data_IF_419714782428
#
_entry.id   IF_419714782428
#
_cell.length_a   1.000
_cell.length_b   1.000
_cell.length_c   1.000
_cell.angle_alpha   90.00
_cell.angle_beta   90.00
_cell.angle_gamma   90.00
#
_symmetry.space_group_name_H-M   'P 1'
#
loop_
_entity.id
_entity.type
_entity.pdbx_description
1 polymer ?
#
# COMPACT_ATOMS: atom_id res chain seq x y z
N UNK A 1 0.55 5.54 -17.63
CA UNK A 1 -0.05 5.11 -16.31
C UNK A 1 0.28 6.04 -15.12
N UNK A 2 -0.84 6.49 -13.95
CA UNK A 2 -0.38 7.10 -13.50
C UNK A 2 0.21 6.46 -11.85
N UNK A 3 0.78 6.49 -10.84
CA UNK A 3 0.98 5.68 -9.55
C UNK A 3 -0.19 5.25 -9.26
N UNK A 4 -1.22 5.90 -9.16
CA UNK A 4 -2.37 5.61 -8.81
C UNK A 4 -2.84 4.17 -9.77
N UNK A 5 -2.78 4.34 -11.34
CA UNK A 5 -3.30 3.11 -11.88
C UNK A 5 -2.55 1.79 -11.73
N UNK A 6 -0.96 2.07 -11.42
CA UNK A 6 -0.30 1.13 -11.15
C UNK A 6 -0.83 0.58 -10.22
N UNK A 7 -1.13 1.23 -9.16
CA UNK A 7 -1.15 0.53 -7.38
C UNK A 7 -2.95 0.01 -7.86
N UNK A 8 -3.85 0.12 -7.96
CA UNK A 8 -5.11 -0.13 -8.76
C UNK A 8 -4.96 -1.58 -9.38
N UNK A 9 -4.11 -1.93 -10.49
CA UNK A 9 -3.90 -2.51 -10.81
C UNK A 9 -2.85 -3.68 -10.19
N UNK A 10 -1.95 -3.67 -9.13
CA UNK A 10 -1.96 -4.22 -8.16
C UNK A 10 -2.49 -5.12 -7.29
N UNK A 11 -3.65 -4.04 -6.78
CA UNK A 11 -4.81 -4.30 -6.04
C UNK A 11 -5.70 -5.25 -6.38
N UNK A 12 -5.63 -4.91 -7.68
CA UNK A 12 -6.82 -5.91 -8.36
C UNK A 12 -6.55 -7.08 -8.65
N UNK A 13 -4.91 -7.22 -8.94
CA UNK A 13 -4.43 -8.45 -9.11
C UNK A 13 -4.03 -9.51 -8.00
N UNK A 14 -4.10 -9.07 -6.70
CA UNK A 14 -3.59 -9.71 -5.70
C UNK A 14 -4.28 -10.77 -5.77
N UNK A 15 -3.22 -12.26 -5.34
CA UNK A 15 -3.85 -13.15 -4.04
C UNK A 15 -3.78 -13.33 -2.73
N UNK A 16 -5.30 -13.18 -2.22
CA UNK A 16 -5.15 -13.12 -0.75
C UNK A 16 -4.48 -14.49 0.16
N UNK A 17 -4.40 -15.49 -0.57
CA UNK A 17 -4.07 -17.14 -0.58
C UNK A 17 -2.48 -16.61 -0.66
N UNK A 18 -1.99 -15.97 -1.58
CA UNK A 18 -0.42 -15.68 -1.98
C UNK A 18 0.17 -14.44 -1.90
N UNK A 19 0.41 -13.43 -0.64
CA UNK A 19 0.70 -11.62 -0.80
C UNK A 19 1.54 -11.40 -1.07
N UNK A 20 2.82 -12.59 -1.31
CA UNK A 20 4.32 -12.58 -1.42
C UNK A 20 4.36 -11.74 -2.80
N UNK A 21 3.42 -11.71 -4.21
CA UNK A 21 3.94 -11.18 -5.11
C UNK A 21 3.46 -9.41 -4.96
N UNK A 22 2.09 -9.76 -4.28
CA UNK A 22 1.90 -7.89 -4.08
C UNK A 22 2.66 -7.56 -3.24
N UNK A 23 2.99 -7.65 -2.02
CA UNK A 23 4.24 -7.47 -1.24
C UNK A 23 5.32 -6.74 -1.88
N UNK A 24 5.72 -8.08 -3.12
CA UNK A 24 7.14 -7.62 -3.55
C UNK A 24 6.57 -6.39 -4.38
N UNK A 25 5.93 -5.95 -5.48
CA UNK A 25 5.19 -4.82 -6.50
C UNK A 25 5.18 -3.83 -5.32
N UNK A 26 4.79 -3.81 -4.33
CA UNK A 26 4.61 -2.50 -3.37
C UNK A 26 5.57 -1.76 -2.85
N UNK A 27 6.72 -3.34 -2.63
CA UNK A 27 8.03 -2.84 -2.13
C UNK A 27 9.06 -2.24 -3.08
N UNK A 28 8.70 -2.29 -4.22
CA UNK A 28 9.43 -1.81 -5.74
C UNK A 28 8.66 -0.32 -5.96
N UNK A 29 7.74 -0.26 -5.24
CA UNK A 29 6.53 1.22 -5.82
C UNK A 29 7.47 2.33 -4.23
N UNK A 30 7.31 1.46 -3.12
CA UNK A 30 8.15 2.27 -1.48
C UNK A 30 9.66 2.65 -2.14
N UNK A 31 10.58 1.81 -3.00
CA UNK A 31 11.62 2.52 -3.38
C UNK A 31 11.87 3.69 -4.00
N UNK A 32 10.86 4.10 -5.26
CA UNK A 32 10.82 4.94 -5.63
C UNK A 32 9.72 6.07 -5.21
N UNK A 33 9.19 5.70 -4.43
CA UNK A 33 7.91 6.42 -3.50
C UNK A 33 7.67 6.23 -2.19
N UNK A 34 8.84 6.71 -1.56
CA UNK A 34 9.07 6.06 -0.18
C UNK A 34 8.46 6.80 0.99
N UNK A 35 7.98 8.16 0.51
CA UNK A 35 7.16 9.05 1.01
C UNK A 35 5.65 9.25 0.78
N UNK A 36 5.48 8.32 0.13
CA UNK A 36 3.89 8.58 -0.78
C UNK A 36 3.11 7.62 0.39
N UNK A 37 1.97 8.53 0.98
CA UNK A 37 0.91 8.10 1.70
C UNK A 37 0.02 7.01 1.13
N UNK A 38 -0.23 6.73 -0.08
CA UNK A 38 -1.11 5.67 -0.35
C UNK A 38 -0.08 4.84 -0.73
N UNK A 39 1.01 4.42 -1.20
CA UNK A 39 1.98 3.76 -1.53
C UNK A 39 2.29 2.82 0.04
N UNK A 40 2.39 3.77 1.21
CA UNK A 40 2.60 3.27 2.69
C UNK A 40 1.47 2.17 2.70
N UNK A 41 0.33 2.79 2.68
CA UNK A 41 -1.05 2.50 3.00
C UNK A 41 -1.40 1.54 2.05
N UNK A 42 -1.05 1.26 0.85
CA UNK A 42 -1.21 -0.18 0.49
C UNK A 42 -0.54 -1.61 0.84
N UNK A 43 0.71 -0.89 0.98
CA UNK A 43 1.69 -2.02 1.32
C UNK A 43 1.32 -2.39 2.88
N UNK A 44 0.64 -1.40 3.97
CA UNK A 44 0.49 -1.66 5.20
C UNK A 44 -0.87 -2.90 5.00
N UNK A 45 -1.40 -2.80 3.86
CA UNK A 45 -2.95 -3.76 3.80
C UNK A 45 -2.70 -4.82 3.77
N UNK A 46 -1.14 -4.93 2.26
CA UNK A 46 -0.74 -6.02 1.76
C UNK A 46 -0.27 -7.32 2.79
N UNK A 47 0.37 -6.35 4.15
CA UNK A 47 1.20 -7.10 4.81
C UNK A 47 0.53 -7.78 5.88
N UNK A 48 -0.79 -6.91 6.27
CA UNK A 48 -1.88 -6.99 7.19
C UNK A 48 -2.57 -8.40 6.32
N UNK A 49 -2.96 -8.22 5.41
CA UNK A 49 -3.66 -9.66 4.63
C UNK A 49 -2.12 -10.86 4.94
N UNK A 50 -1.43 -10.80 5.15
CA UNK A 50 0.02 -11.72 4.93
C UNK A 50 0.32 -12.25 5.97
N UNK A 51 -0.72 -12.13 7.28
CA UNK A 51 -0.43 -11.98 8.61
C UNK A 51 0.59 -11.47 9.59
N UNK A 52 1.02 -10.46 8.67
CA UNK A 52 2.39 -9.50 9.44
C UNK A 52 1.83 -8.17 10.11
N UNK A 53 0.66 -8.37 10.91
CA UNK A 53 0.22 -7.26 11.77
C UNK A 53 0.77 -5.96 12.05
N UNK A 54 2.23 -6.64 12.80
CA UNK A 54 3.24 -5.52 13.04
C UNK A 54 3.82 -4.95 12.50
N UNK A 55 4.21 -5.46 11.36
CA UNK A 55 4.75 -4.39 9.91
C UNK A 55 3.59 -3.61 9.39
N UNK A 56 2.39 -3.80 9.26
CA UNK A 56 1.10 -3.50 8.92
C UNK A 56 0.91 -2.11 9.19
N UNK A 57 0.97 -2.32 10.78
CA UNK A 57 1.14 -0.68 11.48
C UNK A 57 1.76 0.03 11.34
N UNK A 58 3.22 0.02 11.47
CA UNK A 58 4.10 0.88 11.24
C UNK A 58 4.11 1.43 10.09
N UNK A 59 3.86 0.96 8.66
CA UNK A 59 3.19 1.71 7.52
C UNK A 59 1.99 2.15 7.50
N UNK A 60 0.99 2.08 8.67
CA UNK A 60 -0.50 3.18 9.03
C UNK A 60 0.24 3.79 9.22
N UNK A 61 0.96 4.01 10.15
CA UNK A 61 1.39 5.40 11.07
C UNK A 61 2.47 6.18 10.40
N UNK A 62 3.23 5.66 9.55
CA UNK A 62 4.08 6.30 8.33
C UNK A 62 2.96 6.84 7.42
N UNK A 63 2.16 6.44 6.98
CA UNK A 63 1.24 6.91 5.98
C UNK A 63 0.07 7.62 6.55
N UNK A 64 0.05 8.06 7.61
CA UNK A 64 -0.86 8.99 8.30
C UNK A 64 0.02 10.26 8.36
N UNK A 65 1.77 9.93 8.72
CA UNK A 65 2.65 11.01 8.81
C UNK A 65 2.77 11.37 7.67
N UNK A 66 2.84 11.12 6.21
CA UNK A 66 2.81 11.33 4.87
C UNK A 66 1.67 11.93 4.77
N UNK A 67 0.98 12.58 5.33
CA UNK A 67 -0.59 13.28 5.11
C UNK A 67 -1.35 12.66 4.16
N UNK A 68 -1.44 11.21 4.90
CA UNK A 68 -2.78 10.73 4.32
C UNK A 68 -3.77 10.97 5.22
N UNK A 69 -4.21 11.92 4.46
CA UNK A 69 -5.45 13.00 5.24
C UNK A 69 -6.33 13.32 3.85
N UNK A 70 -7.44 13.09 3.66
CA UNK A 70 -8.81 13.61 2.91
C UNK A 70 -9.25 13.74 1.53
N UNK A 71 -8.13 13.13 0.56
CA UNK A 71 -8.67 13.54 -0.77
C UNK A 71 -8.29 11.86 -1.39
N UNK A 72 -7.96 11.01 -0.58
CA UNK A 72 -8.50 9.34 -1.22
C UNK A 72 -9.64 8.37 -0.46
N UNK A 73 -9.93 9.47 0.27
CA UNK A 73 -11.75 9.21 0.90
C UNK A 73 -12.98 9.73 -0.10
N UNK A 74 -12.12 11.06 -0.75
CA UNK A 74 -13.72 11.27 -1.47
C UNK A 74 -13.96 11.22 -2.95
N UNK A 75 -13.60 9.89 -3.18
CA UNK A 75 -14.13 9.01 -4.42
C UNK A 75 -15.15 8.35 -4.02
N UNK A 76 -16.25 9.18 -2.93
CA UNK A 76 -17.34 8.40 -3.97
C UNK A 76 -17.58 7.92 -4.65
#
# INVERSE_FOLDING_TARGET
MTLDDELDLIFAARDRDNMEPTVNALLHLRASHSENARVLYELGGAYDTAGRETEARGLYEEALTAGLEGDLLRRC
#
